data_IF_945067796934
#
_entry.id   IF_945067796934
#
_cell.length_a   1.000
_cell.length_b   1.000
_cell.length_c   1.000
_cell.angle_alpha   90.00
_cell.angle_beta   90.00
_cell.angle_gamma   90.00
#
_symmetry.space_group_name_H-M   'P 1'
#
loop_
_entity.id
_entity.type
_entity.pdbx_description
1 polymer ?
#
# COMPACT_ATOMS: atom_id res chain seq x y z
N UNK A 1 -20.17 -26.69 76.11
CA UNK A 1 -21.21 -28.08 76.74
C UNK A 1 -22.12 -28.25 75.96
N UNK A 2 -22.57 -29.27 75.48
CA UNK A 2 -23.83 -29.62 74.68
C UNK A 2 -25.45 -28.74 74.92
N UNK A 3 -25.49 -29.15 73.55
CA UNK A 3 -27.20 -29.11 73.63
C UNK A 3 -27.50 -29.84 72.42
N UNK A 4 -28.19 -31.03 72.08
CA UNK A 4 -28.53 -31.63 70.54
C UNK A 4 -29.83 -31.68 69.83
N UNK A 5 -29.82 -32.25 69.15
CA UNK A 5 -31.45 -32.19 68.00
C UNK A 5 -31.21 -32.78 66.51
N UNK A 6 -30.77 -33.76 66.20
CA UNK A 6 -30.60 -34.48 65.19
C UNK A 6 -32.26 -35.08 64.38
N UNK A 7 -32.21 -35.04 63.32
CA UNK A 7 -33.12 -35.90 62.41
C UNK A 7 -33.12 -35.04 61.03
N UNK A 8 -32.49 -35.56 59.82
CA UNK A 8 -32.53 -36.56 58.73
C UNK A 8 -34.05 -36.61 58.44
N UNK A 9 -34.67 -36.93 57.01
CA UNK A 9 -33.98 -37.59 55.82
C UNK A 9 -35.21 -37.41 54.83
N UNK A 10 -34.46 -36.88 53.58
CA UNK A 10 -34.29 -37.17 52.67
C UNK A 10 -35.68 -37.35 51.28
N UNK A 11 -35.28 -37.86 50.03
CA UNK A 11 -34.70 -37.04 48.79
C UNK A 11 -36.13 -37.25 47.92
N UNK A 12 -36.23 -35.93 46.50
CA UNK A 12 -36.81 -36.10 45.66
C UNK A 12 -36.20 -35.90 44.68
N UNK A 13 -35.76 -36.21 44.07
CA UNK A 13 -35.36 -36.04 42.37
C UNK A 13 -36.80 -35.39 41.70
N UNK A 14 -36.05 -34.26 40.59
CA UNK A 14 -36.14 -33.75 38.98
C UNK A 14 -35.10 -33.39 38.31
N UNK A 15 -34.43 -33.79 37.44
CA UNK A 15 -33.76 -33.38 36.62
C UNK A 15 -35.20 -32.37 35.75
N UNK A 16 -34.34 -31.37 35.30
CA UNK A 16 -34.72 -30.96 34.26
C UNK A 16 -33.69 -29.82 33.56
N UNK A 17 -32.79 -30.87 32.49
CA UNK A 17 -31.91 -30.14 31.76
C UNK A 17 -32.30 -28.46 31.29
N UNK A 18 -31.21 -27.70 31.92
CA UNK A 18 -30.96 -26.60 31.26
C UNK A 18 -29.73 -26.52 30.24
N UNK A 19 -29.69 -26.49 29.06
CA UNK A 19 -28.57 -26.82 28.09
C UNK A 19 -27.43 -24.84 28.61
N UNK A 20 -26.46 -25.87 28.98
CA UNK A 20 -25.27 -24.79 29.44
C UNK A 20 -24.81 -24.86 27.81
N UNK A 21 -25.47 -23.47 27.47
CA UNK A 21 -24.90 -23.17 25.91
C UNK A 21 -23.58 -22.89 25.90
N UNK A 22 -22.53 -23.65 25.77
CA UNK A 22 -20.95 -23.01 25.05
C UNK A 22 -21.16 -21.92 24.42
N UNK A 23 -21.42 -20.72 24.59
CA UNK A 23 -20.73 -19.74 23.32
C UNK A 23 -19.19 -19.83 23.02
N UNK A 24 -19.25 -20.85 22.13
CA UNK A 24 -18.19 -20.63 21.56
C UNK A 24 -17.61 -19.26 21.60
N UNK A 25 -17.09 -18.64 22.23
CA UNK A 25 -16.36 -17.02 21.82
C UNK A 25 -15.23 -17.78 20.96
N UNK A 26 -15.62 -17.99 19.24
CA UNK A 26 -14.52 -18.13 18.03
C UNK A 26 -13.81 -16.73 19.13
N UNK A 27 -12.86 -16.78 19.00
CA UNK A 27 -11.76 -15.41 18.86
C UNK A 27 -12.03 -14.65 17.62
N UNK A 28 -12.12 -13.51 18.28
CA UNK A 28 -12.11 -12.32 17.16
C UNK A 28 -10.71 -12.20 17.14
N UNK A 29 -10.07 -12.71 15.66
CA UNK A 29 -8.80 -12.69 15.31
C UNK A 29 -9.40 -11.33 14.70
N UNK A 30 -9.16 -10.22 14.83
CA UNK A 30 -9.86 -8.91 14.29
C UNK A 30 -9.64 -9.11 12.79
N UNK A 31 -10.35 -9.19 12.09
CA UNK A 31 -10.53 -8.58 10.25
C UNK A 31 -10.53 -7.36 10.50
N UNK A 32 -9.88 -6.67 9.60
CA UNK A 32 -9.68 -4.82 9.52
C UNK A 32 -10.47 -4.62 8.27
N UNK A 33 -12.10 -5.12 8.85
CA UNK A 33 -12.85 -4.79 7.55
C UNK A 33 -13.01 -3.33 7.17
N UNK A 34 -12.81 -2.79 6.47
CA UNK A 34 -13.10 -1.16 6.18
C UNK A 34 -14.35 -1.22 5.67
N UNK A 35 -15.58 -0.03 6.40
CA UNK A 35 -16.73 0.04 5.29
C UNK A 35 -16.50 0.18 4.27
N UNK A 36 -17.74 -0.12 3.19
CA UNK A 36 -17.17 -0.01 1.83
C UNK A 36 -17.65 1.54 1.36
N UNK A 37 -18.91 1.86 1.79
CA UNK A 37 -19.28 3.51 1.74
C UNK A 37 -18.24 4.92 2.53
N UNK A 38 -17.41 4.10 3.49
CA UNK A 38 -16.30 4.81 3.63
C UNK A 38 -15.43 4.97 2.80
N UNK A 39 -14.87 3.74 2.45
CA UNK A 39 -13.51 4.05 0.95
C UNK A 39 -14.54 4.76 0.23
N UNK A 40 -15.59 4.54 -0.38
CA UNK A 40 -16.37 5.13 -1.31
C UNK A 40 -16.28 6.44 -1.39
N UNK A 41 -16.79 7.14 -0.71
CA UNK A 41 -16.37 8.93 0.22
C UNK A 41 -14.83 8.53 -0.06
N UNK A 42 -13.86 8.27 0.53
CA UNK A 42 -12.57 8.71 0.92
C UNK A 42 -12.19 9.09 -0.76
N UNK A 43 -12.46 7.76 -2.12
CA UNK A 43 -12.28 7.83 -3.38
C UNK A 43 -13.24 9.24 -3.76
N UNK A 44 -14.07 9.09 -3.83
CA UNK A 44 -14.90 10.62 -4.46
C UNK A 44 -14.37 11.83 -4.28
N UNK A 45 -13.80 12.04 -2.57
CA UNK A 45 -13.21 13.14 -2.12
C UNK A 45 -11.68 13.51 -2.61
N UNK A 46 -11.31 12.28 -3.38
CA UNK A 46 -9.91 12.29 -3.78
C UNK A 46 -10.51 12.61 -5.51
N UNK A 47 -10.49 12.13 -6.06
CA UNK A 47 -11.22 12.34 -7.35
C UNK A 47 -11.66 13.74 -7.56
N UNK A 48 -12.47 14.19 -7.06
CA UNK A 48 -13.24 15.42 -7.04
C UNK A 48 -12.00 16.89 -6.90
N UNK A 49 -11.06 16.29 -5.99
CA UNK A 49 -9.76 17.24 -5.34
C UNK A 49 -8.35 17.28 -6.46
N UNK A 50 -8.60 16.32 -7.85
CA UNK A 50 -7.65 15.76 -8.33
C UNK A 50 -7.89 17.10 -9.75
N UNK A 51 -9.54 17.64 -9.64
CA UNK A 51 -9.52 18.40 -10.31
C UNK A 51 -9.75 19.85 -10.31
N UNK A 52 -8.81 20.11 -9.52
CA UNK A 52 -8.86 21.75 -8.77
C UNK A 52 -7.68 22.60 -10.20
N UNK A 53 -7.75 23.75 -10.00
CA UNK A 53 -6.80 24.50 -10.61
C UNK A 53 -5.05 24.72 -9.53
N UNK A 54 -5.35 23.84 -8.94
CA UNK A 54 -3.89 23.95 -7.74
C UNK A 54 -2.88 23.00 -8.66
N UNK A 55 -1.62 23.00 -8.57
CA UNK A 55 -0.26 22.26 -8.20
C UNK A 55 -1.14 20.50 -8.07
N UNK A 56 -0.91 19.74 -9.62
CA UNK A 56 -1.27 18.45 -9.38
C UNK A 56 -0.76 18.18 -8.45
N UNK A 57 -1.07 17.11 -7.45
CA UNK A 57 -0.58 16.30 -6.70
C UNK A 57 -0.01 14.95 -6.59
N UNK A 58 1.40 14.46 -6.99
CA UNK A 58 1.58 13.00 -6.99
C UNK A 58 0.94 11.83 -5.98
N UNK A 59 0.79 12.52 -4.85
CA UNK A 59 0.02 11.46 -3.62
C UNK A 59 -1.35 11.36 -3.83
N UNK A 60 -1.95 11.73 -4.59
CA UNK A 60 -3.24 11.87 -5.03
C UNK A 60 -3.69 10.89 -6.34
N UNK A 61 -2.78 10.67 -6.92
CA UNK A 61 -2.84 10.04 -8.10
C UNK A 61 -2.15 8.39 -7.21
N UNK A 62 -1.28 8.69 -6.67
CA UNK A 62 -0.09 7.45 -6.27
C UNK A 62 -1.46 6.18 -5.33
N UNK A 63 -2.32 7.48 -4.41
CA UNK A 63 -3.37 6.58 -3.80
C UNK A 63 -4.55 6.22 -4.50
N UNK A 64 -5.16 6.97 -5.61
CA UNK A 64 -6.14 6.13 -6.50
C UNK A 64 -5.74 5.26 -7.18
N UNK A 65 -4.60 5.24 -7.61
CA UNK A 65 -3.86 3.60 -8.73
C UNK A 65 -4.19 2.86 -7.29
N UNK A 66 -3.46 2.90 -6.32
CA UNK A 66 -3.06 1.69 -5.39
C UNK A 66 -4.93 1.27 -4.90
N UNK A 67 -5.64 2.23 -4.73
CA UNK A 67 -7.20 1.92 -4.51
C UNK A 67 -8.09 1.00 -5.55
N UNK A 68 -6.97 1.03 -6.85
CA UNK A 68 -7.96 0.35 -7.81
C UNK A 68 -8.79 1.57 -8.35
N UNK A 69 -8.74 2.80 -8.72
CA UNK A 69 -9.24 3.49 -9.02
C UNK A 69 -8.74 4.78 -10.25
N UNK A 70 -7.45 3.96 -10.62
CA UNK A 70 -6.43 4.84 -11.29
C UNK A 70 -6.99 5.21 -12.95
N UNK A 71 -8.34 4.67 -13.29
CA UNK A 71 -8.65 4.34 -15.01
C UNK A 71 -10.13 5.31 -14.79
N UNK A 72 -10.36 6.06 -14.17
CA UNK A 72 -11.11 7.38 -14.18
C UNK A 72 -10.65 8.48 -15.06
N UNK A 73 -11.69 9.54 -15.57
CA UNK A 73 -11.00 10.55 -16.60
C UNK A 73 -10.29 11.57 -15.26
N UNK A 74 -10.97 11.75 -13.88
CA UNK A 74 -10.10 12.75 -13.08
C UNK A 74 -8.64 12.14 -12.58
N UNK A 75 -8.57 10.58 -12.70
CA UNK A 75 -7.07 10.43 -12.70
C UNK A 75 -6.04 10.07 -13.99
N UNK A 76 -6.78 10.07 -14.95
CA UNK A 76 -5.81 10.23 -16.52
C UNK A 76 -5.94 11.77 -16.51
N UNK A 77 -6.79 13.01 -16.29
CA UNK A 77 -6.50 14.74 -16.78
C UNK A 77 -5.22 14.85 -15.29
N UNK A 78 -5.42 14.05 -13.99
CA UNK A 78 -4.10 14.26 -12.72
C UNK A 78 -2.83 13.86 -13.40
N UNK A 79 -2.53 12.38 -13.94
CA UNK A 79 -1.57 11.92 -14.71
C UNK A 79 -1.01 12.93 -15.96
N UNK A 80 -1.87 13.69 -16.50
CA UNK A 80 -1.40 14.32 -17.79
C UNK A 80 -0.82 15.59 -17.55
N UNK A 81 -1.53 16.25 -16.35
CA UNK A 81 -1.06 17.30 -15.43
C UNK A 81 0.18 16.73 -14.92
N UNK A 82 0.29 16.18 -14.18
CA UNK A 82 1.78 15.89 -13.98
C UNK A 82 2.56 15.74 -14.82
N UNK A 83 2.49 14.96 -16.15
CA UNK A 83 3.53 14.98 -16.97
C UNK A 83 3.99 16.23 -17.35
N UNK A 84 2.68 16.96 -17.53
CA UNK A 84 2.87 18.56 -18.10
C UNK A 84 4.20 19.28 -17.22
N UNK A 85 3.78 19.26 -15.82
CA UNK A 85 4.40 19.69 -14.32
C UNK A 85 5.67 19.27 -14.40
N UNK A 86 6.21 17.63 -14.50
CA UNK A 86 7.22 17.57 -14.51
C UNK A 86 8.39 17.56 -15.98
N UNK A 87 7.83 18.07 -17.18
CA UNK A 87 8.45 18.34 -18.14
C UNK A 87 9.20 19.84 -17.68
N UNK A 88 8.00 20.85 -17.41
CA UNK A 88 8.23 22.17 -16.64
C UNK A 88 9.29 22.62 -15.67
N UNK A 89 8.88 21.91 -14.84
CA UNK A 89 9.95 22.05 -13.39
C UNK A 89 10.48 20.86 -12.95
N UNK A 90 10.67 19.79 -13.35
CA UNK A 90 11.99 18.64 -12.67
C UNK A 90 13.35 19.37 -13.14
N UNK A 91 13.88 20.26 -14.20
CA UNK A 91 15.13 20.13 -13.94
C UNK A 91 15.41 22.02 -13.34
N UNK A 92 14.28 22.63 -12.89
CA UNK A 92 14.18 23.85 -12.27
C UNK A 92 13.96 24.06 -10.42
N UNK A 93 12.92 23.39 -10.30
CA UNK A 93 12.86 23.97 -8.81
C UNK A 93 11.73 22.79 -8.52
N UNK A 94 12.07 21.63 -8.67
CA UNK A 94 11.38 20.22 -7.85
C UNK A 94 12.69 19.89 -6.91
N UNK A 95 12.12 19.62 -5.42
CA UNK A 95 12.90 19.22 -4.91
C UNK A 95 13.36 17.30 -5.13
N UNK A 96 13.78 16.71 -4.69
CA UNK A 96 14.18 15.40 -4.48
C UNK A 96 13.01 14.76 -4.28
N UNK A 97 12.35 14.73 -3.16
CA UNK A 97 11.22 14.32 -2.60
C UNK A 97 9.76 14.62 -3.88
N UNK A 98 10.04 15.49 -4.55
CA UNK A 98 8.61 15.59 -5.01
C UNK A 98 9.21 15.01 -6.48
N UNK A 99 10.03 14.81 -7.32
CA UNK A 99 10.88 13.84 -8.23
C UNK A 99 10.41 12.18 -7.78
N UNK A 100 10.37 11.95 -6.98
CA UNK A 100 10.33 10.73 -5.91
C UNK A 100 8.64 10.61 -6.00
N UNK A 101 8.16 11.19 -5.66
CA UNK A 101 6.64 11.18 -5.43
C UNK A 101 5.87 10.82 -6.50
N UNK A 102 6.72 12.07 -7.97
CA UNK A 102 6.03 11.97 -9.35
C UNK A 102 6.44 10.51 -9.60
N UNK A 103 7.56 10.19 -9.47
CA UNK A 103 8.04 8.78 -10.12
C UNK A 103 7.51 7.70 -9.54
N UNK A 104 6.82 7.93 -8.37
CA UNK A 104 5.88 6.42 -7.32
C UNK A 104 4.73 6.49 -8.15
N UNK A 105 4.03 7.58 -8.92
CA UNK A 105 3.08 8.39 -8.84
C UNK A 105 2.63 7.61 -10.59
N UNK A 106 3.62 7.56 -11.30
CA UNK A 106 4.03 7.24 -12.88
C UNK A 106 3.93 5.61 -12.97
N UNK A 107 4.48 5.42 -11.93
CA UNK A 107 5.30 3.54 -11.68
C UNK A 107 4.07 3.12 -11.45
N UNK A 108 2.67 3.53 -10.74
CA UNK A 108 1.26 3.20 -10.32
C UNK A 108 0.70 3.54 -11.33
N UNK A 109 1.05 4.70 -12.57
CA UNK A 109 -0.43 4.84 -13.74
C UNK A 109 0.70 3.63 -14.83
N UNK A 110 1.62 2.91 -14.40
CA UNK A 110 2.23 2.41 -15.84
C UNK A 110 3.06 3.36 -16.29
N UNK A 111 3.44 4.27 -16.22
CA UNK A 111 4.58 4.91 -17.20
C UNK A 111 5.61 4.94 -17.08
N UNK A 112 6.50 5.15 -17.81
CA UNK A 112 8.16 5.32 -17.77
C UNK A 112 8.65 6.51 -16.56
N UNK A 113 9.31 6.31 -15.89
CA UNK A 113 9.46 7.57 -15.43
C UNK A 113 10.84 8.12 -16.17
N UNK A 114 11.86 7.36 -17.03
CA UNK A 114 12.72 7.58 -17.72
C UNK A 114 12.38 8.66 -18.90
N UNK A 115 10.78 8.25 -19.28
CA UNK A 115 10.73 8.86 -20.70
C UNK A 115 9.24 9.42 -20.56
N UNK A 116 9.25 10.47 -19.79
CA UNK A 116 8.05 11.15 -19.43
C UNK A 116 7.57 12.16 -20.78
N UNK A 117 6.72 12.14 -21.12
CA UNK A 117 6.44 13.34 -22.35
C UNK A 117 5.46 13.81 -22.51
N UNK A 118 5.24 15.18 -22.62
CA UNK A 118 4.51 16.38 -22.72
C UNK A 118 4.70 17.49 -23.08
N UNK A 119 3.76 18.50 -23.70
CA UNK A 119 4.12 19.42 -24.19
C UNK A 119 4.94 19.32 -25.59
N UNK A 120 5.08 18.23 -26.39
CA UNK A 120 6.52 18.22 -27.42
C UNK A 120 7.64 17.97 -26.28
N UNK A 121 7.95 17.72 -25.41
CA UNK A 121 9.59 17.48 -24.56
C UNK A 121 9.23 16.16 -23.82
N UNK A 122 10.72 15.75 -23.82
CA UNK A 122 10.63 14.57 -23.07
C UNK A 122 11.28 14.95 -21.75
N UNK A 123 11.64 13.93 -20.69
CA UNK A 123 12.39 14.63 -19.72
C UNK A 123 12.33 12.99 -18.88
N UNK A 124 13.65 13.20 -18.49
CA UNK A 124 14.14 11.45 -17.70
C UNK A 124 14.05 12.30 -16.01
N UNK A 125 12.73 11.78 -15.44
CA UNK A 125 12.87 12.19 -13.94
C UNK A 125 13.47 11.45 -12.77
N UNK A 126 14.38 9.94 -13.37
CA UNK A 126 14.72 9.00 -12.56
C UNK A 126 15.81 9.11 -12.27
N UNK A 127 16.68 9.96 -13.47
CA UNK A 127 18.36 10.27 -13.66
C UNK A 127 18.09 11.93 -12.84
N UNK A 128 16.64 12.46 -13.04
CA UNK A 128 16.89 13.67 -12.63
C UNK A 128 16.75 13.83 -10.91
N UNK A 129 15.84 12.86 -10.81
CA UNK A 129 16.22 12.28 -9.03
C UNK A 129 17.35 11.51 -8.32
N UNK A 130 17.86 10.78 -9.06
CA UNK A 130 19.06 10.44 -8.57
C UNK A 130 20.23 11.66 -9.08
N UNK A 131 20.74 12.10 -9.54
CA UNK A 131 21.17 13.18 -9.44
C UNK A 131 21.27 14.53 -7.90
N UNK A 132 19.82 14.70 -7.74
CA UNK A 132 19.28 15.06 -6.83
C UNK A 132 19.64 14.45 -5.38
N UNK A 133 19.54 13.46 -5.62
CA UNK A 133 19.51 12.17 -4.15
C UNK A 133 20.85 12.24 -3.76
N UNK A 134 21.72 11.89 -4.97
CA UNK A 134 23.55 12.17 -5.10
C UNK A 134 24.01 13.38 -4.37
N UNK A 135 23.35 14.61 -4.51
CA UNK A 135 23.36 15.78 -3.93
C UNK A 135 23.31 15.52 -2.76
N UNK A 136 22.00 15.18 -2.40
CA UNK A 136 22.35 15.42 -0.98
C UNK A 136 22.67 14.59 0.11
N UNK A 137 23.01 13.59 -0.57
CA UNK A 137 24.12 12.39 0.34
C UNK A 137 25.69 12.97 0.35
N UNK A 138 26.00 14.52 -0.40
CA UNK A 138 27.28 14.97 0.06
C UNK A 138 26.93 16.08 0.92
N UNK A 139 25.75 16.69 0.61
CA UNK A 139 24.82 17.87 1.48
C UNK A 139 23.56 17.59 2.37
N UNK A 140 24.46 17.00 3.47
CA UNK A 140 22.91 16.67 3.71
C UNK A 140 22.01 17.72 4.66
N UNK A 141 20.65 17.74 4.72
CA UNK A 141 20.12 18.91 5.08
C UNK A 141 19.45 19.93 4.11
N UNK A 142 19.71 19.26 2.63
CA UNK A 142 19.08 20.31 1.22
C UNK A 142 17.74 19.77 1.64
N UNK A 143 17.31 18.71 1.79
CA UNK A 143 15.91 18.48 2.36
C UNK A 143 15.59 17.73 3.70
N UNK A 144 14.29 16.81 3.89
CA UNK A 144 14.15 16.12 4.87
C UNK A 144 14.12 15.23 4.99
N UNK A 145 14.57 13.90 5.92
CA UNK A 145 14.92 12.78 6.08
C UNK A 145 13.53 11.94 5.33
N UNK A 146 12.47 12.84 5.47
CA UNK A 146 11.28 12.30 4.80
C UNK A 146 11.40 12.47 3.23
N UNK A 147 11.70 13.50 2.55
CA UNK A 147 12.06 13.44 1.28
C UNK A 147 12.97 12.30 0.81
N UNK A 148 14.45 12.38 1.70
CA UNK A 148 15.04 11.48 1.47
C UNK A 148 15.09 10.23 1.51
N UNK A 149 13.72 9.55 2.79
CA UNK A 149 13.53 8.29 2.04
C UNK A 149 12.29 8.04 1.14
N UNK A 150 11.45 8.85 0.46
CA UNK A 150 10.90 8.58 -0.88
C UNK A 150 12.01 8.68 -1.62
N UNK A 151 12.94 9.24 -2.07
CA UNK A 151 13.99 9.17 -2.86
C UNK A 151 14.45 7.48 -2.83
N UNK A 152 14.91 7.23 -1.73
CA UNK A 152 15.32 5.86 -1.64
C UNK A 152 14.45 4.69 -2.08
N UNK A 153 12.92 5.01 -1.59
CA UNK A 153 11.90 3.85 -2.24
C UNK A 153 11.63 4.24 -3.73
N UNK A 154 11.44 4.81 -3.99
CA UNK A 154 10.99 5.34 -5.84
C UNK A 154 12.52 4.60 -6.66
N UNK A 155 14.17 5.13 -6.28
CA UNK A 155 15.02 4.57 -6.59
C UNK A 155 14.98 3.16 -6.53
N UNK A 156 14.79 2.61 -5.47
CA UNK A 156 14.73 1.16 -4.83
C UNK A 156 13.79 0.36 -5.58
N UNK A 157 12.74 0.58 -5.56
CA UNK A 157 11.37 0.11 -6.63
C UNK A 157 11.87 0.02 -8.22
N UNK A 158 12.58 0.99 -8.89
CA UNK A 158 13.03 1.00 -10.02
C UNK A 158 14.68 0.32 -10.03
N UNK A 159 14.88 -0.31 -9.03
CA UNK A 159 16.38 -0.93 -8.92
C UNK A 159 17.59 -0.07 -9.29
N UNK A 160 17.34 1.04 -9.86
CA UNK A 160 18.72 2.02 -10.57
C UNK A 160 18.83 3.12 -9.08
N UNK A 161 20.39 3.48 -9.44
CA UNK A 161 20.98 4.42 -8.58
C UNK A 161 21.72 3.99 -7.18
N UNK A 162 22.24 4.43 -6.67
CA UNK A 162 23.12 4.30 -5.43
C UNK A 162 21.82 4.32 -4.19
N UNK A 163 21.30 3.51 -4.39
CA UNK A 163 20.20 3.37 -2.99
C UNK A 163 20.58 2.75 -1.82
N UNK A 164 21.15 1.93 -2.18
CA UNK A 164 22.10 0.86 -0.93
C UNK A 164 22.71 1.95 -0.03
N UNK A 165 23.29 2.55 -0.69
CA UNK A 165 24.53 3.41 0.23
C UNK A 165 23.96 4.64 0.75
N UNK A 166 22.48 5.21 0.59
CA UNK A 166 21.40 5.98 1.07
C UNK A 166 20.62 5.17 1.77
N UNK A 167 20.48 4.27 1.89
CA UNK A 167 19.94 3.29 2.62
C UNK A 167 20.24 2.94 4.00
N UNK A 168 21.90 2.85 3.65
CA UNK A 168 22.76 2.72 5.36
C UNK A 168 22.98 3.63 5.62
N UNK A 169 23.02 5.38 5.11
CA UNK A 169 23.25 6.59 5.56
C UNK A 169 21.59 6.33 6.67
N UNK A 170 20.29 6.64 6.21
CA UNK A 170 19.36 6.97 6.17
C UNK A 170 18.90 5.59 7.61
N UNK A 171 19.33 4.29 7.83
CA UNK A 171 19.48 3.28 8.44
C UNK A 171 20.20 4.27 9.81
N UNK A 172 21.05 4.64 9.74
CA UNK A 172 21.99 5.06 11.12
C UNK A 172 20.97 5.99 11.59
N UNK A 173 20.87 7.11 10.52
CA UNK A 173 19.54 8.24 11.56
C UNK A 173 18.76 7.84 12.02
N UNK A 174 17.73 6.75 11.35
CA UNK A 174 16.61 6.34 12.40
C UNK A 174 17.18 5.66 13.62
N UNK A 175 18.37 4.70 13.43
CA UNK A 175 18.62 4.29 14.88
C UNK A 175 19.59 5.38 15.64
N UNK A 176 19.50 6.85 15.47
CA UNK A 176 20.28 7.42 15.92
C UNK A 176 19.01 8.24 17.04
N UNK A 177 18.83 7.83 18.12
CA UNK A 177 18.18 7.86 19.51
C UNK A 177 17.77 9.73 19.75
N UNK A 178 18.84 10.47 19.20
CA UNK A 178 19.00 11.80 19.09
C UNK A 178 17.96 12.49 17.73
N UNK A 179 17.59 12.20 16.99
CA UNK A 179 17.60 12.48 15.56
C UNK A 179 16.14 13.06 16.06
N UNK A 180 15.28 12.96 16.94
CA UNK A 180 13.77 13.05 16.89
C UNK A 180 12.95 12.85 15.93
N UNK A 181 12.77 12.06 14.85
CA UNK A 181 12.78 12.31 13.27
C UNK A 181 10.98 11.90 13.94
N UNK A 182 10.02 12.83 13.20
CA UNK A 182 8.52 12.20 13.04
C UNK A 182 8.19 10.72 13.15
N UNK A 183 6.74 10.37 13.44
CA UNK A 183 6.32 9.17 12.83
C UNK A 183 6.22 8.95 11.17
N UNK A 184 5.72 10.50 10.94
CA UNK A 184 5.55 9.96 9.44
C UNK A 184 7.51 9.42 8.26
N UNK A 185 8.32 10.55 9.09
CA UNK A 185 9.53 10.31 8.78
C UNK A 185 10.02 8.67 8.74
N UNK A 186 9.62 8.22 10.18
CA UNK A 186 10.09 6.85 10.27
C UNK A 186 9.05 5.56 9.63
N UNK A 187 8.08 6.44 9.16
CA UNK A 187 7.10 5.30 8.07
C UNK A 187 7.68 5.25 6.60
N UNK A 188 8.06 6.30 6.54
CA UNK A 188 8.26 6.16 5.44
C UNK A 188 9.87 5.32 4.78
N UNK A 189 10.29 5.58 5.79
CA UNK A 189 12.30 5.43 5.89
C UNK A 189 12.17 3.90 6.17
N UNK A 190 10.95 3.00 6.70
CA UNK A 190 10.90 1.46 7.15
C UNK A 190 10.38 1.16 5.96
N UNK A 191 9.38 2.11 4.91
CA UNK A 191 9.14 1.06 3.56
C UNK A 191 10.31 1.27 2.38
N UNK A 192 10.78 2.76 2.78
CA UNK A 192 12.14 2.65 1.71
C UNK A 192 12.86 1.53 2.32
N UNK A 193 12.94 1.07 2.92
CA UNK A 193 14.53 0.06 3.94
C UNK A 193 14.01 -1.04 4.07
N UNK A 194 12.76 -1.34 3.62
CA UNK A 194 12.22 -2.88 3.27
C UNK A 194 12.12 -3.21 2.02
N UNK A 195 12.15 -1.98 1.11
CA UNK A 195 12.28 -2.50 -0.49
C UNK A 195 13.85 -2.88 -0.54
N UNK A 196 14.50 -2.07 -0.13
CA UNK A 196 15.95 -2.11 -0.42
C UNK A 196 16.68 -3.39 0.15
N UNK A 197 16.20 -3.75 1.36
CA UNK A 197 16.15 -5.39 2.09
C UNK A 197 15.71 -6.26 1.27
N UNK A 198 14.51 -5.83 0.79
CA UNK A 198 13.91 -7.04 -0.18
C UNK A 198 14.93 -7.15 -1.35
N UNK A 199 15.81 -6.57 -1.86
CA UNK A 199 16.32 -6.61 -3.07
C UNK A 199 17.63 -7.24 -2.57
N UNK A 200 18.58 -7.17 -1.56
CA UNK A 200 19.85 -7.43 -1.35
C UNK A 200 19.31 -9.30 -1.22
N UNK A 201 19.74 -10.17 -2.28
CA UNK A 201 19.80 -11.32 -2.59
C UNK A 201 21.30 -11.76 -2.33
N UNK A 202 22.33 -11.35 -2.72
CA UNK A 202 23.90 -11.66 -2.08
C UNK A 202 24.28 -12.42 -0.99
N UNK A 203 25.03 -13.05 -0.51
CA UNK A 203 25.64 -13.42 0.44
C UNK A 203 26.39 -12.23 1.00
N UNK A 204 27.39 -11.41 -0.06
CA UNK A 204 28.46 -10.61 0.61
C UNK A 204 27.71 -9.63 0.84
N UNK A 205 26.18 -9.33 1.18
CA UNK A 205 25.29 -8.07 1.83
C UNK A 205 24.69 -8.61 2.54
N UNK A 206 25.03 -9.46 3.43
CA UNK A 206 24.35 -10.22 4.81
C UNK A 206 24.44 -9.26 5.66
N UNK A 207 25.48 -8.84 6.08
CA UNK A 207 25.49 -8.02 6.93
C UNK A 207 24.89 -6.25 7.38
N UNK A 208 24.52 -5.83 5.59
CA UNK A 208 23.55 -4.82 5.24
C UNK A 208 22.63 -5.42 5.61
N UNK A 209 21.62 -6.50 5.04
CA UNK A 209 20.49 -7.27 4.70
C UNK A 209 20.40 -7.35 6.37
N UNK A 210 21.01 -7.41 7.46
CA UNK A 210 20.58 -7.62 8.68
C UNK A 210 20.23 -6.32 9.15
N UNK A 211 21.56 -5.65 9.15
CA UNK A 211 21.34 -3.76 9.71
C UNK A 211 19.87 -3.14 9.11
N UNK A 212 19.34 -3.74 7.85
CA UNK A 212 18.24 -2.98 7.43
C UNK A 212 17.02 -3.49 8.22
N UNK A 213 17.07 -5.08 7.88
CA UNK A 213 16.14 -6.10 8.81
C UNK A 213 16.24 -5.44 10.26
N UNK A 214 17.01 -4.84 11.21
CA UNK A 214 16.92 -4.49 12.54
C UNK A 214 16.36 -3.27 12.48
N UNK A 215 16.42 -2.19 11.52
CA UNK A 215 16.33 -1.19 11.62
C UNK A 215 14.45 -1.36 11.46
N UNK A 216 14.31 -1.79 10.57
CA UNK A 216 12.39 -2.26 10.39
C UNK A 216 11.97 -2.67 11.70
N UNK A 217 12.87 -3.82 12.15
CA UNK A 217 11.96 -4.30 13.41
C UNK A 217 11.86 -2.89 14.27
N UNK A 218 12.67 -2.46 14.98
CA UNK A 218 12.79 -1.51 15.77
C UNK A 218 12.35 -0.62 15.06
N UNK A 219 11.67 -0.03 14.03
CA UNK A 219 10.50 1.29 13.95
C UNK A 219 9.00 0.94 13.92
N UNK A 220 9.20 -0.73 13.55
CA UNK A 220 7.38 -1.20 13.61
C UNK A 220 7.38 -1.34 15.15
N UNK A 221 8.31 -2.02 15.96
CA UNK A 221 7.86 -2.19 17.43
C UNK A 221 7.59 -1.05 18.08
N UNK A 222 8.21 -0.10 17.71
CA UNK A 222 7.98 1.12 18.12
C UNK A 222 6.87 1.97 18.43
N UNK A 223 6.13 1.79 16.67
CA UNK A 223 4.92 1.78 16.43
C UNK A 223 3.65 1.01 17.51
N UNK A 224 4.37 -0.29 17.07
CA UNK A 224 3.44 -0.70 18.21
C UNK A 224 2.92 -0.08 19.69
N UNK A 225 4.36 0.03 20.37
CA UNK A 225 4.47 1.11 21.48
C UNK A 225 4.00 1.96 21.63
N UNK A 226 3.59 3.17 20.33
CA UNK A 226 2.72 3.95 20.66
C UNK A 226 1.30 3.51 20.63
N UNK A 227 1.02 2.56 19.55
CA UNK A 227 -0.14 2.35 19.59
C UNK A 227 -0.62 1.84 20.85
N UNK A 228 -0.23 1.22 21.39
CA UNK A 228 -0.53 0.44 23.05
C UNK A 228 -0.75 1.41 24.33
N UNK A 229 0.35 2.33 23.54
CA UNK A 229 0.19 3.61 24.62
C UNK A 229 -0.75 4.84 24.53
N UNK A 230 -0.86 4.82 23.07
CA UNK A 230 -2.16 5.81 22.48
C UNK A 230 -3.41 5.41 22.26
N UNK A 231 -3.90 4.43 22.80
CA UNK A 231 -5.48 3.66 22.26
C UNK A 231 -5.54 3.62 21.16
N UNK A 232 -4.58 3.50 20.46
CA UNK A 232 -4.53 2.77 18.68
C UNK A 232 -4.00 4.11 17.68
N UNK A 233 -3.60 5.19 18.09
CA UNK A 233 -3.25 6.17 17.52
C UNK A 233 -1.61 6.16 17.74
N UNK A 234 -0.79 6.22 16.61
CA UNK A 234 0.49 6.47 16.46
C UNK A 234 1.20 7.67 15.74
N UNK A 235 1.85 7.93 16.69
CA UNK A 235 1.85 9.90 16.32
C UNK A 235 0.62 10.80 16.24
N UNK A 236 -0.44 11.25 15.47
CA UNK A 236 -0.84 12.03 15.65
C UNK A 236 -2.34 11.24 14.23
N UNK A 237 -3.56 11.82 14.50
CA UNK A 237 -4.29 11.32 12.85
C UNK A 237 -3.77 11.72 12.00
N UNK A 238 -3.25 12.38 11.51
CA UNK A 238 -1.95 12.84 9.62
C UNK A 238 -1.28 11.90 9.62
N UNK A 239 -0.59 11.42 10.49
CA UNK A 239 0.92 10.37 9.97
C UNK A 239 0.44 8.76 10.12
N UNK A 240 -1.04 8.77 10.81
CA UNK A 240 -1.47 7.47 11.19
C UNK A 240 -1.59 6.90 10.01
N UNK A 241 -1.75 7.71 8.76
CA UNK A 241 -1.70 6.66 7.10
C UNK A 241 -0.68 6.08 6.85
N UNK A 242 0.59 6.60 7.18
CA UNK A 242 1.61 6.34 6.12
C UNK A 242 2.02 5.20 7.69
N UNK A 243 2.11 5.15 8.81
CA UNK A 243 2.30 4.78 9.49
C UNK A 243 1.85 2.80 9.68
N UNK A 244 0.27 2.69 9.38
CA UNK A 244 -0.55 1.60 8.74
C UNK A 244 0.41 1.40 7.85
N UNK A 245 0.87 1.59 6.20
CA UNK A 245 1.54 0.90 5.64
C UNK A 245 2.67 -0.11 6.13
N UNK A 246 2.89 0.40 7.08
CA UNK A 246 4.40 -0.10 7.76
C UNK A 246 3.67 -1.19 8.12
N UNK A 247 2.48 -1.20 9.07
CA UNK A 247 1.56 -2.06 9.54
C UNK A 247 1.07 -3.32 8.93
N UNK A 248 1.04 -4.15 9.02
CA UNK A 248 0.96 -5.47 7.94
C UNK A 248 -0.49 -5.23 8.57
N UNK A 249 -2.06 -5.35 7.55
CA UNK A 249 -2.87 -6.43 8.12
C UNK A 249 -2.65 -7.65 7.70
N UNK A 250 -3.79 -8.20 8.84
CA UNK A 250 -3.08 -9.69 9.00
C UNK A 250 -3.57 -10.36 8.14
N UNK A 251 -4.25 -10.35 7.05
CA UNK A 251 -5.35 -11.59 6.36
C UNK A 251 -5.29 -10.92 4.98
N UNK A 252 -4.86 -11.78 3.90
CA UNK A 252 -5.06 -11.81 2.47
C UNK A 252 -6.28 -11.69 2.38
N UNK A 253 -6.98 -11.31 1.62
CA UNK A 253 -8.92 -10.52 1.03
C UNK A 253 -9.06 -12.96 0.54
N UNK A 254 -10.47 -13.16 0.89
CA UNK A 254 -10.18 -14.40 0.46
C UNK A 254 -10.35 -14.56 -1.29
N UNK A 255 -10.74 -13.15 -2.14
CA UNK A 255 -10.75 -13.08 -3.40
C UNK A 255 -10.31 -12.43 -4.43
N UNK A 256 -8.94 -11.43 -3.52
CA UNK A 256 -7.53 -11.31 -4.40
C UNK A 256 -6.05 -12.06 -3.85
N UNK A 257 -5.56 -12.11 -5.00
CA UNK A 257 -4.36 -13.10 -4.82
C UNK A 257 -3.57 -12.94 -3.24
N UNK A 258 -2.82 -14.14 -2.72
CA UNK A 258 -2.76 -13.83 -1.34
C UNK A 258 -1.19 -13.15 -1.08
N UNK A 259 -0.61 -11.93 -1.72
CA UNK A 259 0.75 -12.22 -2.19
C UNK A 259 1.57 -10.69 -1.73
N UNK A 260 0.38 -9.42 -1.01
CA UNK A 260 1.15 -8.43 -0.72
C UNK A 260 -0.22 -7.92 0.48
N UNK A 261 0.24 -8.34 1.76
CA UNK A 261 -0.14 -7.71 3.10
C UNK A 261 1.22 -8.07 4.26
N UNK A 262 2.35 -7.44 3.71
CA UNK A 262 3.40 -8.10 5.21
C UNK A 262 4.74 -7.25 4.84
N UNK A 263 4.38 -5.80 4.65
CA UNK A 263 5.86 -4.78 4.58
C UNK A 263 6.74 -5.20 5.26
N UNK A 264 6.36 -4.87 6.43
CA UNK A 264 7.00 -5.36 8.27
C UNK A 264 6.68 -6.67 8.85
N UNK A 265 5.54 -6.97 9.07
CA UNK A 265 4.78 -8.06 9.15
C UNK A 265 6.04 -9.08 10.15
N UNK A 266 6.65 -9.44 8.62
CA UNK A 266 7.89 -10.25 9.10
C UNK A 266 8.80 -9.59 10.35
N UNK A 267 9.29 -8.62 10.17
CA UNK A 267 10.10 -7.94 11.37
C UNK A 267 9.90 -8.03 12.82
N UNK A 268 8.44 -7.47 13.10
CA UNK A 268 7.85 -7.79 14.48
C UNK A 268 7.05 -8.95 15.03
N UNK A 269 6.84 -10.04 14.17
CA UNK A 269 6.76 -11.05 15.04
C UNK A 269 7.70 -11.47 16.40
N UNK A 270 7.14 -11.99 17.23
CA UNK A 270 5.19 -12.38 17.50
C UNK A 270 4.41 -11.63 17.92
N UNK A 271 4.30 -10.42 18.23
CA UNK A 271 3.67 -8.83 18.60
C UNK A 271 2.73 -8.97 17.43
N UNK A 272 1.36 -9.01 17.37
CA UNK A 272 0.36 -8.60 17.17
C UNK A 272 0.44 -7.44 17.12
N UNK A 273 -0.37 -7.41 15.59
CA UNK A 273 -0.96 -5.54 15.26
C UNK A 273 -2.27 -5.28 15.70
N UNK A 274 -2.75 -4.39 16.51
CA UNK A 274 -4.31 -4.60 16.37
C UNK A 274 -4.59 -3.33 15.44
N UNK A 275 -5.04 -4.01 14.23
CA UNK A 275 -5.34 -3.11 13.16
C UNK A 275 -7.28 -2.64 13.45
N UNK A 276 -7.81 -3.18 13.85
CA UNK A 276 -9.16 -3.01 14.31
C UNK A 276 -9.44 -1.66 15.22
N UNK A 277 -8.74 -1.54 15.98
CA UNK A 277 -8.15 -0.81 17.14
C UNK A 277 -7.79 0.87 15.89
N UNK A 278 -6.83 0.76 15.58
CA UNK A 278 -6.49 1.56 14.32
C UNK A 278 -6.68 2.16 14.09
N UNK A 279 -7.51 1.15 12.89
CA UNK A 279 -8.67 1.85 12.15
C UNK A 279 -9.81 2.00 12.80
N UNK A 280 -10.42 2.07 13.92
CA UNK A 280 -11.83 3.00 14.77
C UNK A 280 -11.23 4.23 15.21
N UNK A 281 -9.74 4.55 15.27
CA UNK A 281 -9.30 6.00 15.06
C UNK A 281 -9.38 6.63 14.13
N UNK A 282 -9.03 6.21 13.24
CA UNK A 282 -9.28 7.05 11.69
C UNK A 282 -10.66 7.13 11.44
N UNK A 283 -11.71 6.09 11.25
CA UNK A 283 -12.77 6.29 11.33
C UNK A 283 -13.95 6.89 12.01
N UNK A 284 -13.27 7.49 13.35
CA UNK A 284 -13.63 8.66 14.56
C UNK A 284 -13.50 10.02 13.65
N UNK A 285 -11.98 10.23 13.44
CA UNK A 285 -11.36 11.48 12.90
C UNK A 285 -11.97 11.48 11.67
N UNK A 286 -13.27 12.33 10.98
CA UNK A 286 -13.82 12.80 9.76
C UNK A 286 -12.30 13.53 8.82
N UNK A 287 -11.79 12.91 8.13
CA UNK A 287 -10.27 13.40 7.27
C UNK A 287 -10.91 13.53 5.58
N UNK A 288 -11.06 14.96 5.97
CA UNK A 288 -11.34 15.97 5.38
C UNK A 288 -10.06 16.23 4.20
N UNK A 289 -8.59 16.39 4.75
CA UNK A 289 -7.50 17.04 3.52
C UNK A 289 -7.55 15.83 2.68
N UNK A 290 -7.56 16.23 1.79
CA UNK A 290 -7.37 15.37 0.45
C UNK A 290 -6.33 14.49 0.41
N UNK A 291 -4.95 15.16 1.20
CA UNK A 291 -3.59 14.70 1.48
C UNK A 291 -3.44 13.82 2.44
N UNK A 292 -4.13 14.12 3.40
CA UNK A 292 -4.43 13.05 4.90
C UNK A 292 -5.49 11.86 4.36
N UNK A 293 -6.50 11.43 3.38
CA UNK A 293 -6.96 10.69 3.08
C UNK A 293 -6.29 9.97 2.11
N UNK A 294 -5.48 10.30 0.81
CA UNK A 294 -4.42 9.70 0.00
C UNK A 294 -3.27 9.20 0.98
N UNK A 295 -2.68 9.71 2.28
CA UNK A 295 -1.83 8.66 3.03
C UNK A 295 -2.48 8.17 3.65
N UNK A 296 -3.75 7.36 4.16
CA UNK A 296 -4.55 7.01 4.77
C UNK A 296 -5.20 5.60 3.69
N UNK A 297 -5.47 6.21 2.70
CA UNK A 297 -6.35 5.16 1.74
C UNK A 297 -5.51 3.78 1.72
N UNK A 298 -4.58 3.99 1.20
CA UNK A 298 -4.11 2.67 0.56
C UNK A 298 -3.86 1.85 2.14
N UNK A 299 -3.40 2.03 2.75
CA UNK A 299 -3.51 1.36 4.12
C UNK A 299 -4.51 0.31 4.72
N UNK A 300 -5.53 1.21 4.54
CA UNK A 300 -7.09 0.58 4.77
C UNK A 300 -7.27 -0.51 3.68
N UNK A 301 -6.60 -0.24 2.59
CA UNK A 301 -7.12 -1.40 1.66
C UNK A 301 -6.37 -2.17 1.30
N UNK A 302 -5.09 -2.65 2.03
CA UNK A 302 -4.34 -3.39 2.57
C UNK A 302 -2.94 -3.20 1.45
N UNK A 303 -2.84 -1.82 1.33
CA UNK A 303 -1.76 -1.91 0.02
C UNK A 303 -0.36 -0.56 0.73
N UNK A 304 -0.01 -0.40 -0.18
CA UNK A 304 1.55 0.45 1.00
C UNK A 304 2.23 1.11 -0.54
N UNK A 305 2.92 1.98 -0.73
CA UNK A 305 4.14 2.62 -1.43
C UNK A 305 4.98 1.92 -1.90
N UNK A 306 4.84 1.05 -1.25
CA UNK A 306 5.79 -0.57 -2.04
C UNK A 306 5.33 -1.56 -2.97
N UNK A 307 3.76 -0.82 -3.43
CA UNK A 307 3.30 -1.96 -4.47
C UNK A 307 2.80 -0.65 -5.57
N UNK A 308 3.42 0.31 -5.89
CA UNK A 308 3.29 1.30 -6.66
C UNK A 308 4.06 0.67 -8.18
N UNK A 309 4.63 -0.54 -8.03
CA UNK A 309 5.07 -1.40 -9.04
C UNK A 309 4.74 -2.69 -9.60
N UNK A 310 2.83 -2.50 -8.29
CA UNK A 310 2.35 -3.80 -8.80
C UNK A 310 1.08 -3.51 -9.08
N UNK A 311 0.59 -2.50 -9.63
CA UNK A 311 -0.46 -2.10 -9.66
C UNK A 311 -1.15 -2.75 -11.73
N UNK A 312 -2.21 -3.67 -11.42
CA UNK A 312 -2.68 -3.86 -12.41
C UNK A 312 -2.61 -3.35 -14.10
N UNK A 313 -1.50 -3.19 -14.64
CA UNK A 313 -1.86 -2.51 -16.18
C UNK A 313 -2.35 -3.22 -17.21
N UNK A 314 -2.73 -4.29 -16.83
CA UNK A 314 -3.23 -5.18 -17.73
C UNK A 314 -4.60 -5.31 -18.55
N UNK A 315 -5.56 -4.66 -17.20
CA UNK A 315 -7.04 -4.46 -17.79
C UNK A 315 -6.74 -2.95 -18.45
N UNK A 316 -6.02 -2.55 -18.41
CA UNK A 316 -5.94 -1.12 -19.44
C UNK A 316 -5.43 -1.31 -21.00
N UNK A 317 -5.16 -2.03 -21.15
CA UNK A 317 -4.86 -2.95 -22.70
C UNK A 317 -5.98 -3.62 -23.73
N UNK A 318 -6.78 -4.37 -22.81
CA UNK A 318 -7.95 -4.67 -23.50
C UNK A 318 -9.36 -3.66 -23.95
N UNK A 319 -9.38 -2.53 -23.14
CA UNK A 319 -10.15 -1.71 -23.92
C UNK A 319 -9.89 -0.66 -24.85
N UNK A 320 -8.57 -0.76 -25.66
CA UNK A 320 -8.48 -0.59 -26.61
C UNK A 320 -8.13 -1.36 -28.10
N UNK A 321 -8.49 -2.51 -28.12
CA UNK A 321 -8.26 -3.47 -28.65
C UNK A 321 -9.80 -3.84 -29.56
N UNK A 322 -10.67 -3.29 -28.74
CA UNK A 322 -12.26 -4.44 -28.95
C UNK A 322 -13.13 -3.12 -30.20
N UNK A 323 -12.78 -2.41 -31.11
CA UNK A 323 -13.62 -1.49 -31.81
C UNK A 323 -12.54 -1.03 -33.05
N UNK A 324 -11.81 -1.97 -34.13
CA UNK A 324 -11.30 -2.07 -35.49
C UNK A 324 -11.72 -3.39 -35.94
N UNK A 325 -12.67 -4.09 -36.32
CA UNK A 325 -13.20 -4.48 -37.28
C UNK A 325 -14.21 -4.03 -38.49
N UNK A 326 -13.46 -3.37 -39.10
CA UNK A 326 -14.16 -2.76 -40.57
C UNK A 326 -14.52 -4.08 -41.03
N UNK A 327 -16.03 -4.20 -41.64
CA UNK A 327 -16.29 -4.81 -42.25
C UNK A 327 -15.85 -4.55 -43.89
N UNK A 328 -15.00 -5.39 -44.51
CA UNK A 328 -15.18 -5.32 -45.80
C UNK A 328 -15.53 -6.39 -46.97
N UNK A 329 -16.88 -6.15 -46.84
CA UNK A 329 -17.66 -7.25 -48.36
C UNK A 329 -16.45 -7.52 -49.25
N UNK A 330 -16.35 -9.10 -48.86
CA UNK A 330 -15.85 -9.69 -50.41
C UNK A 330 -15.83 -11.16 -50.46
N UNK A 331 -16.35 -12.00 -51.33
CA UNK A 331 -16.92 -13.28 -52.14
C UNK A 331 -15.54 -13.80 -51.72
N UNK A 332 -15.84 -15.12 -51.48
CA UNK A 332 -14.79 -16.17 -51.23
C UNK A 332 -14.99 -17.21 -52.54
N UNK A 333 -14.27 -17.88 -53.10
CA UNK A 333 -13.82 -18.62 -54.21
C UNK A 333 -13.59 -19.93 -53.72
N UNK A 334 -13.91 -21.17 -54.05
CA UNK A 334 -14.52 -22.37 -53.21
C UNK A 334 -12.87 -23.09 -52.53
N UNK A 335 -13.46 -23.58 -51.46
CA UNK A 335 -12.25 -24.01 -50.60
C UNK A 335 -11.86 -26.08 -51.26
N UNK A 336 -10.17 -26.34 -51.38
CA UNK A 336 -10.02 -27.52 -51.02
C UNK A 336 -9.85 -27.85 -49.90
N UNK A 337 -10.55 -28.84 -49.15
CA UNK A 337 -10.21 -30.16 -47.57
C UNK A 337 -8.99 -30.40 -47.30
N UNK A 338 -8.16 -30.48 -46.57
CA UNK A 338 -7.61 -31.20 -45.54
C UNK A 338 -7.46 -31.06 -44.33
N UNK A 339 -8.34 -31.54 -43.55
CA UNK A 339 -7.69 -32.19 -41.98
C UNK A 339 -7.25 -30.96 -40.45
N UNK A 340 -7.96 -31.27 -39.56
CA UNK A 340 -7.48 -30.10 -38.52
C UNK A 340 -6.68 -31.07 -37.59
N UNK A 341 -5.54 -30.34 -36.88
CA UNK A 341 -4.89 -31.08 -35.49
C UNK A 341 -6.02 -30.88 -34.34
N UNK A 342 -5.73 -31.64 -33.17
CA UNK A 342 -6.44 -31.88 -32.32
C UNK A 342 -6.51 -31.14 -31.16
N UNK A 343 -7.89 -30.95 -30.46
CA UNK A 343 -8.59 -30.01 -30.45
C UNK A 343 -8.16 -30.09 -28.72
N UNK A 344 -7.39 -28.79 -28.11
CA UNK A 344 -7.01 -29.02 -26.47
C UNK A 344 -8.59 -28.70 -25.75
N UNK A 345 -8.95 -28.92 -24.31
CA UNK A 345 -9.46 -28.70 -23.53
C UNK A 345 -10.00 -27.11 -23.42
N UNK A 346 -11.04 -26.80 -23.31
CA UNK A 346 -11.42 -25.20 -22.36
C UNK A 346 -11.48 -25.28 -21.64
N UNK A 347 -10.54 -24.09 -20.76
CA UNK A 347 -10.42 -23.55 -19.09
C UNK A 347 -11.64 -23.20 -18.61
N UNK A 348 -11.62 -23.90 -17.58
CA UNK A 348 -13.06 -23.58 -17.16
C UNK A 348 -13.48 -21.81 -16.72
N UNK A 349 -14.79 -21.54 -16.89
CA UNK A 349 -15.21 -20.31 -16.99
C UNK A 349 -15.41 -20.91 -15.05
N UNK A 350 -15.45 -19.49 -14.29
CA UNK A 350 -16.20 -19.85 -12.83
C UNK A 350 -17.33 -19.71 -13.09
N UNK A 351 -18.50 -20.62 -12.53
CA UNK A 351 -19.82 -20.42 -12.33
C UNK A 351 -20.37 -19.17 -11.73
N UNK A 352 -21.76 -18.94 -11.98
CA UNK A 352 -22.42 -18.00 -10.95
C UNK A 352 -23.15 -18.62 -9.91
N UNK A 353 -23.20 -18.52 -8.60
CA UNK A 353 -24.13 -19.22 -7.52
C UNK A 353 -25.61 -18.50 -7.95
N UNK A 354 -26.72 -19.12 -8.32
CA UNK A 354 -27.69 -18.57 -8.44
C UNK A 354 -28.24 -18.91 -6.86
N UNK A 355 -29.08 -18.25 -6.25
CA UNK A 355 -29.63 -18.14 -4.83
C UNK A 355 -31.05 -19.21 -5.30
N UNK A 356 -31.07 -20.15 -4.63
CA UNK A 356 -32.66 -20.80 -4.49
C UNK A 356 -32.55 -21.42 -2.90
N UNK A 357 -33.66 -21.01 -2.01
CA UNK A 357 -33.49 -21.84 -1.07
C UNK A 357 -33.39 -21.64 -0.46
#
# INVERSE_FOLDING_TARGET
GRTPGEARTAPGERMLRAALGVVALLGLAGSCIVPEDTISRMLQHLESSASTDELPNPSILLALNLAGAGDSSSCKQLLQQLKETAVERASKDMTSGDLALYTLALLSSCQDPQQVQALGHTIDLLNRLQEETDQEMVYLGTTTFYQFSLDILALCLEGTGSYEVAAVMLAKEVLNRGSGLSVDTRAVAALALTCAHNRLATEDLSELRELLQHVVTQVASAFLDEQEQGNGMIGNIYSMGLALQVGGSQHPRPSCHPQALTATAAFYAPREWDCTQAFSVVFEHDLQQPMAIAQVLPALLGRTYLDATSVDCTAKADQGRATAVVPTTLYPPPRPSLTPPPSQPPSSRCPIPSSTS
#
